data_IF_703746514515
#
_entry.id   IF_703746514515
#
_cell.length_a   1.000
_cell.length_b   1.000
_cell.length_c   1.000
_cell.angle_alpha   90.00
_cell.angle_beta   90.00
_cell.angle_gamma   90.00
#
_symmetry.space_group_name_H-M   'P 1'
#
loop_
_entity.id
_entity.type
_entity.pdbx_description
1 polymer ?
#
# COMPACT_ATOMS: atom_id res chain seq x y z
N UNK A 1 51.77 34.23 -22.98
CA UNK A 1 50.41 33.08 -23.28
C UNK A 1 49.94 31.76 -22.58
N UNK A 2 50.75 31.26 -21.67
CA UNK A 2 51.28 30.40 -20.59
C UNK A 2 49.89 30.73 -19.55
N UNK A 3 49.47 31.87 -19.54
CA UNK A 3 48.13 32.38 -18.48
C UNK A 3 46.84 31.88 -18.64
N UNK A 4 46.64 31.80 -20.05
CA UNK A 4 45.06 32.13 -20.94
C UNK A 4 44.49 30.05 -20.66
N UNK A 5 45.86 29.56 -20.85
CA UNK A 5 45.77 27.94 -20.85
C UNK A 5 45.46 27.51 -19.72
N UNK A 6 46.07 27.89 -18.95
CA UNK A 6 45.80 27.94 -17.39
C UNK A 6 43.90 27.81 -16.40
N UNK A 7 43.61 29.26 -16.92
CA UNK A 7 42.40 29.68 -16.51
C UNK A 7 41.44 28.64 -17.31
N UNK A 8 41.58 28.43 -18.62
CA UNK A 8 40.40 27.23 -19.41
C UNK A 8 40.13 26.09 -18.91
N UNK A 9 41.84 25.05 -18.47
CA UNK A 9 41.53 23.88 -17.79
C UNK A 9 41.39 23.85 -16.61
N UNK A 10 41.02 25.20 -15.34
CA UNK A 10 40.02 25.47 -14.42
C UNK A 10 38.67 25.38 -14.60
N UNK A 11 38.29 25.77 -15.52
CA UNK A 11 36.72 25.86 -15.79
C UNK A 11 36.15 24.62 -15.92
N UNK A 12 36.77 23.94 -16.88
CA UNK A 12 36.18 22.13 -17.21
C UNK A 12 36.13 21.83 -16.09
N UNK A 13 36.89 21.47 -15.20
CA UNK A 13 37.32 20.81 -14.04
C UNK A 13 36.13 21.34 -12.73
N UNK A 14 35.86 22.34 -12.21
CA UNK A 14 34.64 22.80 -11.85
C UNK A 14 32.83 22.56 -12.56
N UNK A 15 33.31 22.37 -13.48
CA UNK A 15 31.89 22.14 -13.94
C UNK A 15 31.66 20.33 -13.66
N UNK A 16 32.58 19.80 -13.75
CA UNK A 16 32.25 17.89 -14.15
C UNK A 16 31.72 17.45 -12.71
N UNK A 17 31.80 17.99 -11.25
CA UNK A 17 31.25 17.21 -10.39
C UNK A 17 29.50 17.66 -10.11
N UNK A 18 28.88 18.62 -11.12
CA UNK A 18 27.72 19.61 -11.10
C UNK A 18 26.71 18.11 -11.88
N UNK A 19 27.51 18.29 -12.70
CA UNK A 19 26.43 17.70 -13.91
C UNK A 19 26.31 15.76 -13.45
N UNK A 20 27.50 15.59 -12.83
CA UNK A 20 27.19 13.78 -12.23
C UNK A 20 26.18 14.10 -11.03
N UNK A 21 25.76 14.68 -10.15
CA UNK A 21 25.56 15.06 -9.35
C UNK A 21 23.50 15.13 -9.58
N UNK A 22 23.55 16.03 -10.73
CA UNK A 22 22.06 16.28 -10.99
C UNK A 22 21.66 15.35 -11.87
N UNK A 23 22.71 14.33 -12.64
CA UNK A 23 22.31 12.87 -13.29
C UNK A 23 21.30 11.61 -11.73
N UNK A 24 22.65 11.66 -11.04
CA UNK A 24 22.29 10.91 -9.98
C UNK A 24 20.87 11.16 -8.85
N UNK A 25 21.25 12.39 -8.78
CA UNK A 25 19.15 12.77 -8.18
C UNK A 25 18.53 12.78 -9.47
N UNK A 26 18.46 12.58 -10.73
CA UNK A 26 16.99 12.54 -11.32
C UNK A 26 17.17 11.23 -11.64
N UNK A 27 17.77 10.33 -11.73
CA UNK A 27 18.09 8.80 -11.85
C UNK A 27 17.29 8.04 -10.62
N UNK A 28 18.07 8.36 -9.36
CA UNK A 28 17.15 8.40 -8.32
C UNK A 28 15.27 8.42 -8.09
N UNK A 29 15.04 9.81 -8.68
CA UNK A 29 13.31 10.08 -8.33
C UNK A 29 13.22 9.15 -9.76
N UNK A 30 13.74 8.93 -11.30
CA UNK A 30 13.20 7.82 -11.98
C UNK A 30 12.69 6.61 -11.16
N UNK A 31 14.12 5.77 -10.45
CA UNK A 31 13.66 4.42 -10.01
C UNK A 31 13.39 4.33 -8.91
N UNK A 32 12.94 5.52 -7.81
CA UNK A 32 11.58 5.14 -6.49
C UNK A 32 10.11 5.49 -7.61
N UNK A 33 10.20 6.08 -8.74
CA UNK A 33 9.00 6.75 -9.56
C UNK A 33 8.82 5.07 -10.02
N UNK A 34 9.43 4.13 -10.48
CA UNK A 34 9.15 2.75 -11.21
C UNK A 34 8.86 2.33 -9.81
N UNK A 35 9.40 2.10 -8.86
CA UNK A 35 8.91 0.86 -7.23
C UNK A 35 7.99 1.88 -6.64
N UNK A 36 7.68 3.24 -6.43
CA UNK A 36 6.04 3.21 -6.05
C UNK A 36 5.33 2.96 -7.25
N UNK A 37 4.88 3.01 -7.94
CA UNK A 37 4.38 2.43 -9.33
C UNK A 37 3.93 0.96 -8.99
N UNK A 38 4.99 -0.09 -8.80
CA UNK A 38 5.09 -1.81 -9.22
C UNK A 38 4.53 -1.50 -8.17
N UNK A 39 4.71 -0.89 -6.83
CA UNK A 39 4.40 -1.73 -5.30
C UNK A 39 2.96 -0.96 -4.57
N UNK A 40 2.66 0.46 -4.00
CA UNK A 40 2.01 1.35 -3.66
C UNK A 40 0.47 1.30 -4.40
N UNK A 41 0.88 1.69 -6.16
CA UNK A 41 -0.16 2.11 -6.66
C UNK A 41 -0.68 1.21 -6.98
N UNK A 42 -0.30 -0.08 -7.49
CA UNK A 42 -0.72 -1.14 -7.90
C UNK A 42 -1.84 -1.77 -7.06
N UNK A 43 -1.41 -1.49 -5.73
CA UNK A 43 -2.06 -2.58 -4.71
C UNK A 43 -3.02 -1.17 -4.26
N UNK A 44 -3.25 -0.31 -4.63
CA UNK A 44 -3.80 0.80 -4.25
C UNK A 44 -5.18 0.93 -5.15
N UNK A 45 -4.95 0.92 -6.58
CA UNK A 45 -6.10 0.98 -7.80
C UNK A 45 -6.81 -0.51 -7.60
N UNK A 46 -5.84 -1.58 -6.73
CA UNK A 46 -6.73 -2.97 -7.19
C UNK A 46 -7.94 -2.88 -6.07
N UNK A 47 -7.26 -1.77 -4.50
CA UNK A 47 -8.55 -2.01 -3.52
C UNK A 47 -9.43 -1.06 -4.09
N UNK A 48 -8.96 0.02 -4.58
CA UNK A 48 -9.86 1.18 -5.02
C UNK A 48 -11.27 0.76 -6.22
N UNK A 49 -10.45 0.10 -7.05
CA UNK A 49 -11.49 -0.44 -8.06
C UNK A 49 -12.45 -1.33 -7.21
N UNK A 50 -11.87 -1.87 -6.34
CA UNK A 50 -13.04 -3.10 -5.73
C UNK A 50 -13.99 -2.57 -4.79
N UNK A 51 -13.18 -1.42 -4.01
CA UNK A 51 -14.47 -0.60 -3.08
C UNK A 51 -15.03 0.34 -4.19
N UNK A 52 -14.80 0.91 -4.89
CA UNK A 52 -15.81 1.84 -5.90
C UNK A 52 -16.97 0.77 -6.70
N UNK A 53 -16.75 -0.51 -7.10
CA UNK A 53 -17.68 -1.72 -7.61
C UNK A 53 -18.47 -1.99 -6.47
N UNK A 54 -18.12 -1.73 -5.31
CA UNK A 54 -19.40 -2.10 -3.90
C UNK A 54 -19.87 -1.06 -3.97
N UNK A 55 -19.40 0.18 -3.80
CA UNK A 55 -20.38 1.28 -4.10
C UNK A 55 -21.63 1.29 -4.85
N UNK A 56 -21.01 1.38 -6.17
CA UNK A 56 -22.08 1.68 -6.83
C UNK A 56 -22.91 0.22 -7.51
N UNK A 57 -22.77 -1.08 -6.85
CA UNK A 57 -23.10 -2.23 -6.62
C UNK A 57 -25.36 -1.81 -6.80
N UNK A 58 -25.35 -1.06 -6.05
CA UNK A 58 -26.38 -0.76 -5.62
C UNK A 58 -27.42 0.46 -6.52
N UNK A 59 -26.38 1.19 -7.38
CA UNK A 59 -27.08 2.20 -7.99
C UNK A 59 -27.73 2.01 -9.38
N UNK A 60 -28.35 3.04 -9.70
CA UNK A 60 -29.30 2.77 -11.33
C UNK A 60 -28.09 2.94 -12.27
N UNK A 61 -27.86 2.14 -13.30
CA UNK A 61 -26.71 2.00 -14.31
C UNK A 61 -26.22 3.41 -14.57
N UNK A 62 -26.96 4.12 -15.48
CA UNK A 62 -27.01 5.36 -15.07
C UNK A 62 -25.82 6.69 -14.35
N UNK A 63 -26.57 6.20 -13.53
CA UNK A 63 -25.80 7.12 -12.20
C UNK A 63 -24.30 6.18 -12.05
N UNK A 64 -24.15 5.03 -11.56
CA UNK A 64 -23.26 3.88 -11.26
C UNK A 64 -21.74 4.78 -12.58
N UNK A 65 -22.09 4.51 -13.56
CA UNK A 65 -21.19 5.20 -14.41
C UNK A 65 -21.16 6.52 -14.98
N UNK A 66 -21.80 7.04 -14.43
CA UNK A 66 -20.99 8.39 -13.88
C UNK A 66 -20.27 8.79 -12.79
N UNK A 67 -20.69 8.37 -11.66
CA UNK A 67 -19.72 7.96 -10.42
C UNK A 67 -18.41 7.20 -11.22
N UNK A 68 -18.39 6.18 -11.60
CA UNK A 68 -17.24 5.48 -12.00
C UNK A 68 -16.45 6.53 -12.59
N UNK A 69 -16.86 7.20 -13.88
CA UNK A 69 -16.17 7.82 -14.15
C UNK A 69 -15.58 9.25 -13.10
N UNK A 70 -16.12 9.58 -12.85
CA UNK A 70 -16.07 10.88 -12.18
C UNK A 70 -15.02 10.31 -10.96
N UNK A 71 -15.13 9.49 -10.04
CA UNK A 71 -14.18 9.11 -9.11
C UNK A 71 -13.18 8.37 -9.83
N UNK A 72 -13.04 7.83 -10.90
CA UNK A 72 -11.73 7.20 -11.66
C UNK A 72 -10.54 8.00 -12.10
N UNK A 73 -11.71 9.27 -12.67
CA UNK A 73 -10.71 10.68 -13.33
C UNK A 73 -9.91 11.17 -11.90
N UNK A 74 -11.04 11.57 -10.79
CA UNK A 74 -9.79 11.99 -9.78
C UNK A 74 -9.18 11.13 -8.55
N UNK A 75 -9.30 9.76 -8.98
CA UNK A 75 -8.48 8.90 -8.67
C UNK A 75 -6.88 9.29 -9.21
N UNK A 76 -6.85 8.82 -10.66
CA UNK A 76 -5.70 9.15 -11.57
C UNK A 76 -4.89 10.58 -11.16
N UNK A 77 -5.78 11.17 -10.95
CA UNK A 77 -4.95 13.06 -10.34
C UNK A 77 -4.17 12.23 -8.71
N UNK A 78 -5.31 11.91 -8.05
CA UNK A 78 -4.31 11.70 -6.76
C UNK A 78 -3.05 11.11 -7.01
N UNK A 79 -3.46 9.24 -7.88
CA UNK A 79 -2.60 8.69 -7.81
C UNK A 79 -1.48 9.58 -8.84
N UNK A 80 -1.09 10.30 -9.34
CA UNK A 80 -0.08 11.08 -10.07
C UNK A 80 0.52 11.98 -8.78
N UNK A 81 -0.30 12.62 -7.78
CA UNK A 81 0.31 13.21 -6.84
C UNK A 81 0.72 12.34 -5.87
N UNK A 82 0.70 11.40 -5.31
CA UNK A 82 0.92 10.43 -4.98
C UNK A 82 2.80 10.28 -5.02
N UNK A 83 2.58 9.24 -6.62
CA UNK A 83 3.65 9.10 -7.51
C UNK A 83 4.64 10.39 -7.01
N UNK A 84 4.47 11.37 -7.73
CA UNK A 84 5.36 12.81 -7.30
C UNK A 84 5.85 12.80 -6.01
N UNK A 85 5.18 12.78 -5.06
CA UNK A 85 5.12 13.22 -3.55
C UNK A 85 6.01 11.67 -2.95
N UNK A 86 6.10 10.33 -3.40
CA UNK A 86 6.29 9.80 -2.95
C UNK A 86 8.26 8.97 -3.52
N UNK A 87 7.97 9.42 -4.60
CA UNK A 87 9.35 9.14 -5.77
C UNK A 87 10.31 10.15 -4.93
N UNK A 88 9.89 11.24 -4.82
CA UNK A 88 10.98 12.24 -3.73
C UNK A 88 11.21 12.14 -3.10
N UNK A 89 10.62 11.74 -1.73
CA UNK A 89 10.75 11.00 -0.85
C UNK A 89 11.62 9.74 -0.59
N UNK A 90 11.27 9.16 -1.72
CA UNK A 90 12.36 7.93 -1.55
C UNK A 90 13.56 8.26 -2.10
N UNK A 91 13.81 8.97 -3.39
CA UNK A 91 15.12 9.56 -3.80
C UNK A 91 16.00 10.35 -2.99
N UNK A 92 15.43 10.42 -1.61
CA UNK A 92 16.00 11.60 -0.61
C UNK A 92 16.10 10.92 0.31
N UNK A 93 15.89 9.45 0.64
CA UNK A 93 16.34 8.76 1.65
C UNK A 93 17.37 7.42 1.02
N UNK A 94 17.21 7.21 -0.12
CA UNK A 94 17.79 6.29 -0.67
C UNK A 94 18.94 6.56 -1.87
N UNK A 95 20.04 5.90 -1.84
CA UNK A 95 20.67 5.67 -3.09
C UNK A 95 20.31 4.80 -4.52
N UNK A 96 20.88 5.50 -5.08
CA UNK A 96 20.38 4.60 -6.83
C UNK A 96 20.74 3.04 -6.16
N UNK A 97 21.77 2.66 -5.84
CA UNK A 97 21.56 1.30 -5.42
C UNK A 97 20.75 0.59 -4.96
N UNK A 98 20.44 1.16 -3.49
CA UNK A 98 19.11 0.88 -3.28
C UNK A 98 18.05 0.59 -3.60
N UNK A 99 17.59 1.96 -4.18
CA UNK A 99 16.47 1.95 -5.15
C UNK A 99 16.31 0.93 -6.16
N UNK A 100 17.63 0.87 -6.97
CA UNK A 100 17.65 -0.72 -8.03
C UNK A 100 17.49 -1.67 -7.28
N UNK A 101 18.04 -1.92 -6.39
CA UNK A 101 18.13 -3.24 -5.45
C UNK A 101 16.60 -3.93 -5.21
N UNK A 102 15.99 -2.43 -4.48
CA UNK A 102 14.06 -2.57 -3.82
C UNK A 102 13.50 -2.97 -5.14
N UNK A 103 13.85 -2.25 -6.43
CA UNK A 103 12.65 -2.44 -7.36
C UNK A 103 12.98 -3.88 -8.35
N UNK A 104 14.20 -4.16 -8.33
CA UNK A 104 14.57 -5.57 -8.52
C UNK A 104 13.96 -6.98 -7.76
N UNK A 105 13.69 -6.61 -6.46
CA UNK A 105 12.98 -7.72 -5.62
C UNK A 105 11.22 -7.68 -5.90
N UNK A 106 10.68 -6.81 -6.75
CA UNK A 106 9.24 -6.24 -7.53
C UNK A 106 9.64 -7.08 -8.84
N UNK A 107 10.55 -7.51 -9.22
CA UNK A 107 10.70 -8.45 -10.42
C UNK A 107 11.21 -9.50 -10.49
N UNK A 108 11.51 -9.93 -9.33
CA UNK A 108 12.02 -11.54 -9.04
C UNK A 108 10.89 -12.32 -9.22
N UNK A 109 10.72 -13.52 -9.59
CA UNK A 109 9.71 -14.11 -10.15
C UNK A 109 9.76 -15.21 -8.95
N UNK A 110 10.14 -15.38 -8.19
CA UNK A 110 10.22 -15.95 -6.51
C UNK A 110 9.03 -15.26 -6.17
N UNK A 111 9.04 -13.68 -5.76
CA UNK A 111 8.65 -12.83 -5.19
C UNK A 111 7.51 -12.76 -5.83
N UNK A 112 7.29 -12.47 -7.09
CA UNK A 112 6.15 -12.18 -7.77
C UNK A 112 5.11 -13.67 -7.56
N UNK A 113 5.48 -14.97 -7.65
CA UNK A 113 5.25 -16.18 -7.11
C UNK A 113 4.37 -15.81 -5.87
N UNK A 114 5.27 -15.14 -4.99
CA UNK A 114 4.79 -15.66 -3.29
C UNK A 114 3.66 -14.33 -3.42
N UNK A 115 3.59 -13.37 -4.03
CA UNK A 115 2.39 -12.38 -3.77
C UNK A 115 1.48 -12.88 -4.25
N UNK A 116 1.29 -13.43 -5.86
CA UNK A 116 0.50 -13.90 -6.24
C UNK A 116 -0.63 -14.98 -4.94
N UNK A 117 0.35 -16.16 -4.65
CA UNK A 117 -0.08 -17.00 -3.60
C UNK A 117 -0.72 -15.92 -2.42
N UNK A 118 -0.39 -15.22 -1.87
CA UNK A 118 -0.73 -14.22 -0.80
C UNK A 118 -2.10 -13.38 -0.93
N UNK A 119 -2.21 -13.21 -2.28
CA UNK A 119 -3.24 -11.88 -2.88
C UNK A 119 -4.67 -13.51 -3.57
N UNK A 120 -4.47 -14.29 -3.99
CA UNK A 120 -5.42 -14.96 -4.12
C UNK A 120 -5.96 -15.68 -2.54
N UNK A 121 -7.79 -15.10 -3.49
CA UNK A 121 -8.60 -15.23 -2.00
C UNK A 121 -8.70 -16.91 -2.18
N UNK A 122 -8.18 -18.15 -2.98
CA UNK A 122 -8.71 -19.63 -2.72
C UNK A 122 -7.59 -20.40 -2.21
N UNK A 123 -6.37 -19.30 -1.48
CA UNK A 123 -5.08 -20.09 -1.51
C UNK A 123 -5.25 -20.38 0.18
N UNK A 124 -4.49 -21.82 0.50
CA UNK A 124 -4.31 -22.07 1.77
C UNK A 124 -3.97 -20.73 2.37
N UNK A 125 -3.13 -20.36 2.21
CA UNK A 125 -2.50 -18.69 3.29
C UNK A 125 -3.64 -18.28 3.19
N UNK A 126 -4.47 -17.56 2.45
CA UNK A 126 -5.97 -16.76 2.75
C UNK A 126 -6.87 -17.56 3.42
N UNK A 127 -7.02 -18.82 3.52
CA UNK A 127 -7.47 -19.92 4.46
C UNK A 127 -7.50 -19.36 5.93
N UNK A 128 -6.24 -19.80 6.00
CA UNK A 128 -5.73 -19.87 7.06
C UNK A 128 -5.25 -18.36 8.23
N UNK A 129 -5.12 -17.24 7.15
CA UNK A 129 -5.12 -16.50 7.47
C UNK A 129 -6.47 -15.99 8.45
N UNK A 130 -7.71 -15.44 7.33
CA UNK A 130 -9.52 -15.89 8.17
C UNK A 130 -10.11 -16.51 8.39
N UNK A 131 -8.92 -17.44 9.00
CA UNK A 131 -10.12 -18.44 10.08
C UNK A 131 -9.34 -17.97 11.35
N UNK A 132 -7.98 -17.59 11.68
CA UNK A 132 -7.16 -16.91 12.32
C UNK A 132 -8.11 -15.21 12.85
N UNK A 133 -7.95 -14.25 12.05
CA UNK A 133 -8.79 -13.56 11.99
C UNK A 133 -10.00 -13.26 12.45
N UNK A 134 -10.79 -14.73 12.20
CA UNK A 134 -12.42 -14.88 12.13
C UNK A 134 -12.27 -15.40 14.09
N UNK A 135 -11.28 -16.05 14.16
CA UNK A 135 -11.53 -16.30 15.74
C UNK A 135 -11.14 -14.76 16.22
N UNK A 136 -10.03 -14.54 16.17
CA UNK A 136 -9.71 -12.85 16.78
C UNK A 136 -11.00 -12.66 16.83
N UNK A 137 -11.91 -11.75 16.19
CA UNK A 137 -12.69 -10.72 16.14
C UNK A 137 -13.95 -12.28 17.05
N UNK A 138 -13.87 -13.39 17.06
CA UNK A 138 -15.13 -13.79 17.90
C UNK A 138 -14.95 -13.66 19.54
N UNK A 139 -13.25 -14.11 20.04
CA UNK A 139 -13.44 -13.60 21.40
C UNK A 139 -13.44 -11.78 21.37
N UNK A 140 -13.07 -11.13 20.48
CA UNK A 140 -13.69 -9.85 20.78
C UNK A 140 -15.13 -9.38 20.72
N UNK A 141 -15.58 -9.95 20.14
CA UNK A 141 -17.17 -9.99 20.04
C UNK A 141 -18.01 -10.56 21.51
N UNK A 142 -17.39 -11.64 22.02
CA UNK A 142 -17.37 -12.38 23.26
C UNK A 142 -17.29 -11.68 24.55
N UNK A 143 -15.61 -10.87 24.23
CA UNK A 143 -15.50 -10.15 25.25
C UNK A 143 -16.50 -8.75 25.43
N UNK A 144 -17.06 -7.94 24.42
CA UNK A 144 -17.49 -7.10 24.09
C UNK A 144 -18.77 -7.88 24.51
N UNK A 145 -19.42 -9.03 24.54
CA UNK A 145 -20.98 -9.06 24.76
C UNK A 145 -20.83 -9.19 26.33
N UNK A 146 -19.43 -10.05 26.88
CA UNK A 146 -19.03 -10.10 28.64
C UNK A 146 -19.42 -8.83 29.04
N UNK A 147 -18.85 -7.71 28.65
CA UNK A 147 -18.74 -6.75 29.27
C UNK A 147 -19.89 -5.89 29.56
N UNK A 148 -21.27 -6.02 28.13
CA UNK A 148 -22.47 -5.87 28.19
C UNK A 148 -23.51 -6.76 29.18
N UNK A 149 -23.12 -8.56 29.21
CA UNK A 149 -23.72 -9.07 30.76
C UNK A 149 -23.48 -9.03 32.30
N UNK A 150 -22.60 -7.73 32.26
CA UNK A 150 -22.23 -7.47 33.60
C UNK A 150 -23.19 -6.24 34.12
N UNK A 151 -24.01 -5.32 33.00
CA UNK A 151 -24.83 -4.59 33.64
C UNK A 151 -26.46 -5.10 33.56
N UNK A 152 -26.91 -6.25 33.23
CA UNK A 152 -28.28 -7.15 33.51
C UNK A 152 -27.89 -8.59 34.22
N UNK A 153 -28.19 -8.44 35.54
CA UNK A 153 -28.03 -9.33 36.09
C UNK A 153 -28.33 -9.60 37.80
N UNK A 154 -29.24 -8.56 37.76
CA UNK A 154 -30.15 -8.73 39.02
C UNK A 154 -31.40 -9.25 38.37
N UNK A 155 -31.91 -10.54 38.51
CA UNK A 155 -32.91 -11.35 38.56
C UNK A 155 -32.52 -12.87 37.84
N UNK A 156 -32.70 -14.27 38.76
CA UNK A 156 -32.93 -15.13 37.96
C UNK A 156 -31.53 -16.26 38.75
N UNK A 157 -31.52 -16.34 39.88
CA UNK A 157 -31.08 -17.61 40.52
C UNK A 157 -32.04 -18.80 39.39
N UNK A 158 -31.13 -19.83 39.45
CA UNK A 158 -31.48 -21.48 38.63
C UNK A 158 -32.17 -21.89 39.88
N UNK A 159 -33.50 -22.73 39.91
CA UNK A 159 -34.06 -23.24 40.57
C UNK A 159 -32.61 -25.12 41.06
N UNK A 160 -33.04 -25.00 41.91
CA UNK A 160 -32.47 -25.95 43.15
C UNK A 160 -33.56 -27.00 42.59
N UNK A 161 -33.25 -28.31 42.09
CA UNK A 161 -33.59 -29.67 42.33
C UNK A 161 -34.36 -30.39 43.56
N UNK A 162 -35.69 -30.00 44.13
CA UNK A 162 -36.42 -31.14 45.53
C UNK A 162 -36.13 -32.18 45.31
N UNK A 163 -36.03 -32.75 46.05
CA UNK A 163 -35.59 -34.37 46.78
C UNK A 163 -37.09 -35.23 46.41
N UNK A 164 -36.46 -36.46 45.72
CA UNK A 164 -37.97 -37.60 45.77
C UNK A 164 -38.14 -38.02 46.90
N UNK A 165 -39.24 -38.50 47.46
CA UNK A 165 -39.77 -39.12 48.55
C UNK A 165 -40.36 -40.44 48.08
#
# INVERSE_FOLDING_TARGET
MTRLLATLCLTTALCLPLTARADDASDRVGVAKDLVQKTLIKNLETGFTGALEKTVASMPEDKADAVRKEVRAEFDKQREVMIDGLSKAYAEKFTLDELKHLSGIYDDKTYQKFQAVNADPASSVTAISQASVTKLLNMLAIAQAGDSKAGEGKAGAPPLPMPAR
#
